data_IF_610491383997
#
_entry.id   IF_610491383997
#
_cell.length_a   1.000
_cell.length_b   1.000
_cell.length_c   1.000
_cell.angle_alpha   90.00
_cell.angle_beta   90.00
_cell.angle_gamma   90.00
#
_symmetry.space_group_name_H-M   'P 1'
#
loop_
_entity.id
_entity.type
_entity.pdbx_description
1 polymer ?
#
# COMPACT_ATOMS: atom_id res chain seq x y z
N UNK A 1 -18.85 -5.08 -6.12
CA UNK A 1 -19.49 -3.87 -5.41
C UNK A 1 -19.25 -2.63 -5.59
N UNK A 2 -18.12 -2.08 -5.66
CA UNK A 2 -17.28 -0.46 -5.52
C UNK A 2 -17.32 -0.63 -7.45
N UNK A 3 -16.87 -1.28 -8.09
CA UNK A 3 -16.98 -1.35 -9.50
C UNK A 3 -17.47 0.43 -10.44
N UNK A 4 -18.62 0.25 -9.72
CA UNK A 4 -19.91 1.02 -10.17
C UNK A 4 -19.74 2.51 -9.55
N UNK A 5 -18.60 2.69 -8.49
CA UNK A 5 -18.49 4.11 -7.67
C UNK A 5 -17.37 5.22 -8.85
N UNK A 6 -18.13 6.46 -8.74
CA UNK A 6 -17.54 7.18 -9.64
C UNK A 6 -16.05 7.40 -8.99
N UNK A 7 -14.85 7.68 -9.94
CA UNK A 7 -13.32 7.98 -9.12
C UNK A 7 -13.41 9.66 -8.25
N UNK A 8 -14.26 9.97 -8.01
CA UNK A 8 -14.74 11.20 -6.83
C UNK A 8 -14.85 10.63 -6.00
N UNK A 9 -16.09 9.60 -5.96
CA UNK A 9 -16.35 8.67 -4.80
C UNK A 9 -15.23 7.67 -3.91
N UNK A 10 -14.59 7.34 -4.98
CA UNK A 10 -13.11 6.54 -4.45
C UNK A 10 -12.35 7.33 -3.33
N UNK A 11 -11.93 8.54 -3.95
CA UNK A 11 -10.98 9.39 -3.89
C UNK A 11 -11.75 9.91 -1.83
N UNK A 12 -13.10 10.04 -2.22
CA UNK A 12 -14.02 10.53 -0.76
C UNK A 12 -13.82 8.88 0.22
N UNK A 13 -13.86 8.13 -0.37
CA UNK A 13 -13.81 6.90 0.34
C UNK A 13 -12.67 6.71 1.03
N UNK A 14 -11.40 6.75 0.58
CA UNK A 14 -9.97 7.00 0.85
C UNK A 14 -10.24 7.85 2.31
N UNK A 15 -10.45 9.08 1.88
CA UNK A 15 -10.13 9.90 2.59
C UNK A 15 -11.22 9.86 3.98
N UNK A 16 -12.68 9.55 3.82
CA UNK A 16 -13.03 9.14 4.91
C UNK A 16 -12.61 7.94 5.82
N UNK A 17 -12.12 6.77 5.16
CA UNK A 17 -11.36 6.38 5.95
C UNK A 17 -10.18 6.51 6.85
N UNK A 18 -9.68 7.00 6.13
CA UNK A 18 -8.29 7.90 7.06
C UNK A 18 -8.81 8.65 7.83
N UNK A 19 -9.43 9.68 7.70
CA UNK A 19 -10.28 10.09 9.20
C UNK A 19 -10.52 9.81 10.00
N UNK A 20 -11.07 8.47 10.07
CA UNK A 20 -11.44 7.16 11.29
C UNK A 20 -10.14 6.74 11.57
N UNK A 21 -8.78 7.21 10.98
CA UNK A 21 -7.76 6.01 11.43
C UNK A 21 -7.43 4.88 10.99
N UNK A 22 -8.00 4.84 9.76
CA UNK A 22 -7.36 3.72 9.01
C UNK A 22 -6.48 3.30 8.13
N UNK A 23 -5.38 2.78 8.34
CA UNK A 23 -4.57 2.79 6.60
C UNK A 23 -5.11 1.93 5.25
N UNK A 24 -5.12 2.70 4.59
CA UNK A 24 -5.77 2.10 3.40
C UNK A 24 -4.87 1.72 2.57
N UNK A 25 -5.31 0.67 2.03
CA UNK A 25 -4.77 0.38 0.63
C UNK A 25 -5.76 0.33 -0.49
N UNK A 26 -5.19 0.91 -1.74
CA UNK A 26 -6.12 1.04 -2.68
C UNK A 26 -5.53 0.48 -3.84
N UNK A 27 -6.40 -0.52 -5.03
CA UNK A 27 -5.59 -0.53 -6.46
C UNK A 27 -6.50 -0.10 -7.63
N UNK A 28 -5.91 0.49 -8.74
CA UNK A 28 -6.53 0.64 -9.66
C UNK A 28 -5.77 0.72 -11.21
N UNK A 29 -6.45 0.85 -12.17
CA UNK A 29 -5.55 1.13 -13.27
C UNK A 29 -5.87 1.95 -14.52
N UNK A 30 -6.82 2.75 -14.15
CA UNK A 30 -6.95 3.85 -14.63
C UNK A 30 -6.74 5.53 -14.72
N UNK A 31 -6.52 6.46 -15.37
CA UNK A 31 -6.10 7.82 -14.77
C UNK A 31 -7.25 8.31 -14.01
N UNK A 32 -8.97 7.80 -13.74
CA UNK A 32 -9.74 8.17 -12.51
C UNK A 32 -9.31 7.78 -11.64
N UNK A 33 -8.35 6.73 -11.21
CA UNK A 33 -8.50 6.48 -10.19
C UNK A 33 -6.95 6.96 -9.72
N UNK A 34 -6.43 7.52 -10.12
CA UNK A 34 -5.04 8.29 -9.86
C UNK A 34 -5.01 9.16 -8.68
N UNK A 35 -6.05 10.12 -8.48
CA UNK A 35 -6.22 11.15 -7.18
C UNK A 35 -6.43 10.07 -5.85
N UNK A 36 -7.10 8.82 -6.15
CA UNK A 36 -7.45 8.07 -5.01
C UNK A 36 -6.27 7.42 -4.57
N UNK A 37 -5.55 6.65 -5.57
CA UNK A 37 -4.31 5.85 -5.12
C UNK A 37 -3.33 6.85 -4.92
N UNK A 38 -2.93 7.69 -4.82
CA UNK A 38 -2.29 8.90 -4.45
C UNK A 38 -2.47 9.45 -3.13
N UNK A 39 -3.60 9.43 -2.94
CA UNK A 39 -4.60 9.45 -1.53
C UNK A 39 -4.11 8.34 -0.21
N UNK A 40 -4.49 7.48 -0.64
CA UNK A 40 -4.35 6.10 -0.08
C UNK A 40 -3.10 6.16 0.08
N UNK A 41 -2.61 5.21 1.73
CA UNK A 41 -1.82 4.99 2.19
C UNK A 41 -0.97 4.05 1.65
N UNK A 42 -1.41 3.19 0.96
CA UNK A 42 -0.74 2.24 -0.17
C UNK A 42 -1.48 2.48 -1.22
N UNK A 43 -0.98 3.06 -2.61
CA UNK A 43 -1.73 3.03 -4.11
C UNK A 43 -0.56 1.97 -4.88
N UNK A 44 -1.66 0.80 -5.51
CA UNK A 44 -1.30 -0.22 -5.73
C UNK A 44 -1.77 -0.10 -7.43
N UNK A 45 -1.08 -0.04 -8.21
CA UNK A 45 -1.58 0.15 -9.68
C UNK A 45 -1.22 -1.46 -10.45
N UNK A 46 -2.32 -1.68 -11.38
CA UNK A 46 -2.41 -3.23 -11.80
C UNK A 46 -1.41 -3.58 -12.87
N UNK A 47 -1.18 -4.68 -13.42
CA UNK A 47 0.15 -4.62 -14.38
C UNK A 47 -0.30 -3.90 -15.94
N UNK A 48 -1.68 -3.96 -16.21
CA UNK A 48 -1.83 -3.59 -17.36
C UNK A 48 -2.78 -1.98 -16.89
N UNK A 49 -2.16 -1.13 -15.97
CA UNK A 49 -2.77 0.09 -15.79
C UNK A 49 -1.79 1.20 -16.75
N UNK A 50 -2.67 2.05 -16.57
CA UNK A 50 -2.23 3.65 -17.54
C UNK A 50 -0.92 4.17 -17.09
N UNK A 51 -0.71 4.69 -17.52
CA UNK A 51 1.06 5.95 -16.64
C UNK A 51 0.84 6.62 -15.74
N UNK A 52 -0.53 7.04 -15.70
CA UNK A 52 -1.15 8.13 -14.95
C UNK A 52 -1.09 7.01 -13.68
N UNK A 53 -1.89 6.18 -13.54
CA UNK A 53 -2.53 5.34 -12.34
C UNK A 53 -0.51 5.00 -12.04
N UNK A 54 0.06 3.95 -12.49
CA UNK A 54 1.29 4.13 -12.42
C UNK A 54 2.16 4.92 -11.79
N UNK A 55 2.17 5.94 -12.29
CA UNK A 55 2.67 7.15 -11.24
C UNK A 55 1.98 7.90 -10.33
N UNK A 56 0.63 7.72 -9.85
CA UNK A 56 0.44 7.96 -8.56
C UNK A 56 0.26 6.54 -7.49
N UNK A 57 0.93 5.40 -7.92
CA UNK A 57 1.08 4.06 -7.49
C UNK A 57 2.16 4.16 -6.79
N UNK A 58 2.09 3.53 -5.45
CA UNK A 58 3.72 3.45 -4.34
C UNK A 58 4.26 2.28 -4.87
N UNK A 59 3.04 1.12 -5.90
CA UNK A 59 3.65 -0.33 -6.03
C UNK A 59 2.86 -0.60 -7.62
N UNK A 60 3.64 -0.90 -8.32
CA UNK A 60 3.62 -1.48 -9.65
C UNK A 60 3.31 -2.86 -9.55
N UNK A 61 2.30 -3.57 -10.34
CA UNK A 61 2.20 -5.40 -10.47
C UNK A 61 2.92 -5.51 -11.32
N UNK A 62 3.87 -6.60 -11.60
CA UNK A 62 4.34 -7.13 -12.87
C UNK A 62 3.63 -7.95 -13.62
N UNK A 63 3.12 -8.51 -12.84
CA UNK A 63 1.84 -9.96 -13.38
C UNK A 63 0.66 -9.67 -12.86
N UNK A 64 -0.67 -9.77 -13.98
CA UNK A 64 -1.99 -9.82 -13.56
C UNK A 64 -2.44 -10.62 -12.63
N UNK A 65 -3.42 -10.39 -11.90
CA UNK A 65 -4.24 -10.71 -10.90
C UNK A 65 -4.23 -10.30 -9.46
N UNK A 66 -5.10 -10.44 -9.13
CA UNK A 66 -5.10 -9.75 -7.58
C UNK A 66 -4.56 -10.81 -6.28
N UNK A 67 -4.00 -11.85 -6.77
CA UNK A 67 -3.43 -13.33 -6.13
C UNK A 67 -2.06 -12.62 -5.75
N UNK A 68 -1.54 -11.74 -6.46
CA UNK A 68 -0.02 -11.46 -6.55
C UNK A 68 -0.18 -10.25 -5.41
N UNK A 69 -1.10 -9.75 -5.02
CA UNK A 69 -1.27 -8.75 -4.11
C UNK A 69 -1.45 -9.67 -2.41
N UNK A 70 -1.79 -10.93 -2.10
CA UNK A 70 -1.38 -11.67 -1.18
C UNK A 70 -0.22 -12.02 -1.08
N UNK A 71 0.50 -12.14 -2.03
CA UNK A 71 1.63 -12.75 -2.22
C UNK A 71 2.74 -11.48 -1.53
N UNK A 72 2.40 -10.28 -1.99
CA UNK A 72 3.05 -8.87 -1.71
C UNK A 72 2.80 -8.70 -0.33
N UNK A 73 1.93 -8.92 0.08
CA UNK A 73 1.46 -8.81 1.72
C UNK A 73 2.16 -9.67 2.60
N UNK A 74 2.04 -11.09 2.46
CA UNK A 74 2.88 -11.87 2.82
C UNK A 74 4.47 -11.92 2.93
N UNK A 75 4.92 -11.65 2.18
CA UNK A 75 6.30 -11.46 1.65
C UNK A 75 7.10 -9.84 2.44
N UNK A 76 5.79 -8.83 2.42
CA UNK A 76 6.46 -7.72 3.20
C UNK A 76 5.65 -7.48 4.59
N UNK A 77 5.29 -8.57 5.37
CA UNK A 77 5.10 -8.84 6.43
C UNK A 77 6.09 -9.47 7.02
N UNK A 78 6.77 -10.24 6.25
CA UNK A 78 7.83 -11.18 6.72
C UNK A 78 9.23 -10.41 7.00
N UNK A 79 9.81 -9.46 5.63
CA UNK A 79 10.42 -8.51 5.56
C UNK A 79 10.51 -7.35 6.80
N UNK A 80 9.20 -6.60 7.23
CA UNK A 80 9.04 -6.26 8.20
C UNK A 80 9.28 -6.77 9.42
N UNK A 81 8.75 -8.50 10.12
CA UNK A 81 9.26 -9.31 10.70
C UNK A 81 10.97 -8.69 11.67
N UNK A 82 11.38 -9.46 10.46
CA UNK A 82 12.71 -9.36 10.07
C UNK A 82 13.38 -7.68 10.54
N UNK A 83 13.08 -6.78 9.99
CA UNK A 83 13.11 -5.26 10.53
C UNK A 83 13.04 -5.01 11.73
N UNK A 84 12.15 -5.84 12.73
CA UNK A 84 11.82 -5.44 13.95
C UNK A 84 12.58 -6.49 14.51
N UNK A 85 12.76 -7.04 14.53
CA UNK A 85 13.95 -8.09 14.91
C UNK A 85 15.26 -7.32 15.33
N UNK A 86 15.61 -7.06 13.71
CA UNK A 86 17.27 -6.56 14.27
C UNK A 86 17.03 -5.24 14.56
N UNK A 87 15.81 -4.24 14.68
CA UNK A 87 15.92 -3.32 15.49
C UNK A 87 15.56 -3.52 17.04
N UNK A 88 15.22 -4.47 17.84
CA UNK A 88 15.29 -5.16 19.10
C UNK A 88 16.65 -5.42 19.51
N UNK A 89 16.89 -6.41 18.39
CA UNK A 89 18.51 -6.51 18.39
C UNK A 89 19.42 -5.42 18.96
N UNK A 90 19.22 -4.69 17.59
CA UNK A 90 19.90 -3.30 17.93
C UNK A 90 19.71 -2.90 19.30
N UNK A 91 18.47 -2.66 19.80
CA UNK A 91 18.70 -1.95 20.93
C UNK A 91 19.17 -2.38 22.16
N UNK A 92 18.72 -3.60 22.72
CA UNK A 92 19.19 -4.53 23.21
C UNK A 92 20.92 -4.83 23.46
N UNK A 93 21.80 -4.70 21.88
CA UNK A 93 23.51 -4.25 21.71
C UNK A 93 23.34 -3.11 22.73
N UNK A 94 22.73 -1.92 22.34
CA UNK A 94 23.14 -1.10 22.66
C UNK A 94 23.07 -0.47 24.30
N UNK A 95 21.88 -1.15 24.87
CA UNK A 95 22.14 -1.32 26.00
C UNK A 95 23.05 -2.07 26.87
N UNK A 96 23.33 -3.30 25.97
CA UNK A 96 24.27 -3.98 27.12
C UNK A 96 25.82 -3.08 27.07
N UNK A 97 26.07 -2.04 25.80
CA UNK A 97 27.07 -1.71 25.70
C UNK A 97 27.45 -0.60 26.63
N UNK A 98 26.29 0.27 27.10
CA UNK A 98 25.77 1.35 27.81
C UNK A 98 25.97 0.72 29.14
N UNK A 99 25.95 -0.18 29.40
CA UNK A 99 25.83 -0.68 30.90
C UNK A 99 27.31 -1.45 31.01
#
# INVERSE_FOLDING_TARGET
>A
MLQCILSEHKYEIVKILQQKQHVVGMTGDGVNDAPALKKADIGIAVSDATDAARSAADLVLTEPGLSVIISAVLTSRAIFQRMKNYTVECVVFLFSALS
#
